data_IF_117061576676
#
_entry.id   IF_117061576676
#
_cell.length_a   1.000
_cell.length_b   1.000
_cell.length_c   1.000
_cell.angle_alpha   90.00
_cell.angle_beta   90.00
_cell.angle_gamma   90.00
#
_symmetry.space_group_name_H-M   'P 1'
#
loop_
_entity.id
_entity.type
_entity.pdbx_description
1 polymer ?
#
# COMPACT_ATOMS: atom_id res chain seq x y z
N UNK A 1 4.91 3.25 18.54
CA UNK A 1 4.83 3.91 16.64
C UNK A 1 3.79 4.01 16.19
N UNK A 2 3.16 5.49 16.35
CA UNK A 2 1.82 5.40 15.03
C UNK A 2 1.81 5.01 13.86
N UNK A 3 1.49 3.88 13.57
CA UNK A 3 0.48 3.72 12.00
C UNK A 3 -0.54 4.20 11.76
N UNK A 4 -0.19 5.19 10.69
CA UNK A 4 -0.77 6.01 9.93
C UNK A 4 -1.43 5.24 8.33
N UNK A 5 -3.07 4.97 8.66
CA UNK A 5 -3.37 4.10 7.27
C UNK A 5 -3.60 5.65 6.18
N UNK A 6 -2.45 6.25 5.49
CA UNK A 6 -3.00 7.55 4.84
C UNK A 6 -4.05 7.22 3.45
N UNK A 7 -3.77 6.38 2.80
CA UNK A 7 -4.61 5.42 1.82
C UNK A 7 -6.27 5.12 2.20
N UNK A 8 -6.65 5.37 3.85
CA UNK A 8 -7.89 5.29 4.22
C UNK A 8 -8.49 6.86 4.33
N UNK A 9 -7.47 7.41 5.24
CA UNK A 9 -7.77 8.96 5.70
C UNK A 9 -7.97 9.55 4.45
N UNK A 10 -7.42 9.40 3.25
CA UNK A 10 -7.07 10.13 1.92
C UNK A 10 -9.07 10.04 1.29
N UNK A 11 -9.26 8.81 1.27
CA UNK A 11 -10.92 8.85 1.32
C UNK A 11 -11.73 10.00 1.87
N UNK A 12 -11.32 10.20 3.38
CA UNK A 12 -12.21 11.51 3.74
C UNK A 12 -12.08 12.37 3.66
N UNK A 13 -11.55 13.08 3.14
CA UNK A 13 -10.91 14.49 2.34
C UNK A 13 -12.17 14.90 2.11
N UNK A 14 -12.67 15.94 1.98
CA UNK A 14 -13.85 16.61 1.39
C UNK A 14 -13.36 16.72 -0.13
N UNK A 15 -12.30 17.06 -0.70
CA UNK A 15 -11.82 17.79 -1.94
C UNK A 15 -11.62 15.81 -3.32
N UNK A 16 -11.62 14.78 -2.49
CA UNK A 16 -11.34 13.74 -2.62
C UNK A 16 -12.55 12.97 -3.02
N UNK A 17 -13.54 13.04 -1.78
CA UNK A 17 -15.00 12.56 -2.11
C UNK A 17 -15.83 13.17 -3.03
N UNK A 18 -15.75 15.26 -3.19
CA UNK A 18 -16.43 15.09 -4.06
C UNK A 18 -15.60 14.43 -5.35
N UNK A 19 -14.45 14.51 -5.63
CA UNK A 19 -14.02 13.92 -7.21
C UNK A 19 -14.94 12.85 -7.15
N UNK A 20 -14.55 11.60 -5.90
CA UNK A 20 -15.34 10.70 -6.10
C UNK A 20 -16.61 10.26 -6.77
N UNK A 21 -17.56 11.52 -5.94
CA UNK A 21 -18.83 12.03 -6.41
C UNK A 21 -19.30 12.04 -8.20
N UNK A 22 -18.39 13.19 -8.22
CA UNK A 22 -18.82 13.20 -9.84
C UNK A 22 -18.27 11.95 -10.96
N UNK A 23 -17.17 11.59 -10.19
CA UNK A 23 -16.57 10.29 -11.19
C UNK A 23 -17.59 9.12 -11.11
N UNK A 24 -17.46 8.51 -9.81
CA UNK A 24 -18.57 7.24 -9.47
C UNK A 24 -20.34 7.44 -9.04
N UNK A 25 -20.53 8.57 -8.83
CA UNK A 25 -22.02 9.14 -8.60
C UNK A 25 -21.98 8.72 -6.86
N UNK A 26 -23.46 8.82 -5.88
CA UNK A 26 -24.05 8.92 -4.83
C UNK A 26 -23.69 7.50 -4.37
N UNK A 27 -23.70 6.43 -5.21
CA UNK A 27 -23.85 5.03 -4.86
C UNK A 27 -23.07 4.03 -4.16
N UNK A 28 -21.80 5.39 -3.85
CA UNK A 28 -20.53 4.84 -3.35
C UNK A 28 -20.31 5.59 -2.08
N UNK A 29 -21.27 5.77 -1.51
CA UNK A 29 -21.29 6.58 -0.83
C UNK A 29 -22.73 6.15 0.68
N UNK A 30 -22.09 5.90 1.74
CA UNK A 30 -22.93 5.43 2.48
C UNK A 30 -24.12 6.32 2.98
N UNK A 31 -25.45 6.47 3.93
CA UNK A 31 -26.05 7.61 4.05
C UNK A 31 -25.17 8.90 5.38
N UNK A 32 -24.11 8.74 5.74
CA UNK A 32 -23.42 9.84 6.30
C UNK A 32 -23.08 10.34 5.58
N UNK A 33 -22.88 10.04 4.44
CA UNK A 33 -21.81 10.78 3.19
C UNK A 33 -20.28 10.61 3.34
N UNK A 34 -20.31 9.48 3.32
CA UNK A 34 -18.94 9.34 3.46
C UNK A 34 -19.00 7.97 2.26
N UNK A 35 -17.56 7.83 1.86
CA UNK A 35 -17.15 6.55 1.07
C UNK A 35 -17.68 5.32 1.56
N UNK A 36 -18.36 4.78 0.96
CA UNK A 36 -18.44 3.29 1.23
C UNK A 36 -17.46 2.56 0.43
N UNK A 37 -16.45 1.81 1.50
CA UNK A 37 -15.47 1.45 0.67
C UNK A 37 -15.40 0.20 0.02
N UNK A 38 -16.64 -0.50 -0.06
CA UNK A 38 -17.10 -1.98 0.22
C UNK A 38 -17.68 -1.61 -1.81
N UNK A 39 -18.48 -0.67 -1.86
CA UNK A 39 -19.05 -0.30 -2.84
C UNK A 39 -17.99 -0.03 -3.67
N UNK A 40 -17.40 0.76 -3.49
CA UNK A 40 -16.17 1.73 -4.45
C UNK A 40 -15.35 0.46 -4.76
N UNK A 41 -15.43 -0.43 -4.08
CA UNK A 41 -14.03 -1.73 -4.52
C UNK A 41 -15.15 -2.47 -4.91
N UNK A 42 -16.09 -2.87 -5.01
CA UNK A 42 -16.83 -3.26 -6.44
C UNK A 42 -17.16 -2.96 -7.63
N UNK A 43 -16.73 -1.92 -7.46
CA UNK A 43 -16.64 -1.02 -8.86
C UNK A 43 -15.18 -1.35 -10.03
N UNK A 44 -14.32 -0.96 -8.99
CA UNK A 44 -12.76 -0.71 -9.27
C UNK A 44 -12.32 -2.27 -9.24
N UNK A 45 -11.89 -3.04 -8.93
CA UNK A 45 -11.54 -4.38 -8.73
C UNK A 45 -12.56 -5.69 -9.28
N UNK A 46 -12.22 -6.09 -10.67
CA UNK A 46 -12.69 -6.76 -11.62
C UNK A 46 -11.88 -7.05 -12.73
N UNK A 47 -12.14 -8.04 -13.49
CA UNK A 47 -11.48 -8.17 -14.75
C UNK A 47 -12.60 -7.29 -16.00
N UNK A 48 -13.67 -6.85 -16.02
CA UNK A 48 -13.65 -6.04 -16.69
C UNK A 48 -13.32 -4.73 -17.14
N UNK A 49 -13.21 -4.59 -18.47
CA UNK A 49 -12.72 -3.44 -19.29
C UNK A 49 -13.22 -2.12 -18.25
N UNK A 50 -14.06 -2.52 -17.85
CA UNK A 50 -14.96 -1.13 -17.10
C UNK A 50 -14.37 -0.83 -15.80
N UNK A 51 -14.34 -2.24 -15.03
CA UNK A 51 -13.53 -1.76 -13.72
C UNK A 51 -12.02 -1.40 -14.23
N UNK A 52 -11.23 -2.07 -14.80
CA UNK A 52 -10.00 -1.74 -14.63
C UNK A 52 -9.73 -0.25 -14.92
N UNK A 53 -10.74 0.68 -15.95
CA UNK A 53 -10.72 2.14 -16.18
C UNK A 53 -11.07 2.56 -15.02
N UNK A 54 -12.28 2.08 -14.45
CA UNK A 54 -13.10 2.85 -12.71
C UNK A 54 -11.33 2.36 -12.10
N UNK A 55 -10.91 1.60 -12.01
CA UNK A 55 -9.68 1.43 -10.70
C UNK A 55 -8.59 2.80 -11.29
N UNK A 56 -8.19 2.95 -12.63
CA UNK A 56 -7.46 3.72 -12.97
C UNK A 56 -7.71 4.96 -12.36
N UNK A 57 -9.06 5.69 -13.32
CA UNK A 57 -9.74 6.85 -12.55
C UNK A 57 -9.57 6.73 -10.85
N UNK A 58 -9.73 6.42 -10.09
CA UNK A 58 -9.72 6.29 -8.91
C UNK A 58 -8.42 6.05 -8.38
N UNK A 59 -7.56 5.72 -8.53
CA UNK A 59 -5.88 5.75 -8.85
C UNK A 59 -5.45 7.21 -9.42
N UNK A 60 -5.96 7.85 -10.04
CA UNK A 60 -5.97 9.36 -10.56
C UNK A 60 -6.05 10.42 -9.61
N UNK A 61 -7.01 9.98 -9.12
CA UNK A 61 -7.80 11.17 -7.95
C UNK A 61 -7.07 10.40 -6.96
N UNK A 62 -6.56 9.82 -6.21
CA UNK A 62 -6.34 9.47 -4.71
C UNK A 62 -4.46 9.34 -4.42
N UNK A 63 -3.78 8.79 -5.84
CA UNK A 63 -2.31 8.65 -5.94
C UNK A 63 -1.69 9.75 -5.86
N UNK A 64 -2.07 10.98 -6.10
CA UNK A 64 -1.26 12.39 -6.31
C UNK A 64 -1.63 12.96 -4.55
N UNK A 65 -2.48 12.34 -4.10
CA UNK A 65 -2.79 13.47 -2.58
C UNK A 65 -2.26 12.53 -1.64
N UNK A 66 -2.09 11.05 -2.08
CA UNK A 66 -1.39 9.77 -1.27
C UNK A 66 -0.09 10.34 -0.94
N UNK A 67 0.82 10.68 -2.51
CA UNK A 67 2.27 10.75 -2.47
C UNK A 67 2.01 12.33 -1.78
N UNK A 68 1.67 13.29 -1.75
CA UNK A 68 2.05 14.94 -1.42
C UNK A 68 2.41 14.24 0.27
N UNK A 69 0.82 13.53 1.14
CA UNK A 69 1.01 13.05 2.32
C UNK A 69 2.06 12.17 2.55
N UNK A 70 2.19 11.33 2.38
CA UNK A 70 3.47 10.83 2.22
C UNK A 70 4.97 11.39 2.47
N UNK A 71 4.84 12.42 1.64
CA UNK A 71 6.01 13.45 1.54
C UNK A 71 6.30 14.05 2.94
N UNK A 72 5.47 14.44 3.28
CA UNK A 72 4.86 15.53 4.18
C UNK A 72 5.16 14.70 5.65
N UNK A 73 4.53 13.62 5.34
CA UNK A 73 4.90 12.75 6.79
C UNK A 73 6.49 12.25 6.83
N UNK A 74 6.96 11.97 5.86
CA UNK A 74 8.58 11.73 5.78
C UNK A 74 9.43 12.79 6.43
N UNK A 75 8.84 14.21 5.76
CA UNK A 75 9.22 15.71 6.07
C UNK A 75 9.61 15.54 7.59
N UNK A 76 7.85 15.29 8.52
CA UNK A 76 7.84 15.54 9.63
C UNK A 76 8.52 14.35 10.55
N UNK A 77 8.70 13.35 10.17
CA UNK A 77 9.55 12.45 10.57
C UNK A 77 11.08 12.59 10.98
N UNK A 78 12.18 13.06 9.77
CA UNK A 78 13.03 13.65 9.64
C UNK A 78 13.19 14.75 9.79
N UNK A 79 12.44 16.05 10.36
CA UNK A 79 12.93 16.85 11.69
C UNK A 79 12.86 16.82 12.87
N UNK A 80 12.15 15.37 13.03
CA UNK A 80 12.40 15.17 14.49
C UNK A 80 13.65 14.34 15.29
N UNK A 81 14.22 14.75 14.10
CA UNK A 81 16.01 13.66 14.60
C UNK A 81 16.04 12.77 15.43
N UNK A 82 14.70 11.53 15.78
CA UNK A 82 14.71 10.82 16.41
C UNK A 82 13.93 9.11 16.13
N UNK A 83 14.22 9.50 14.87
CA UNK A 83 13.90 7.85 14.07
C UNK A 83 15.16 7.26 13.57
N UNK A 84 15.52 6.13 13.23
CA UNK A 84 16.12 5.15 12.67
C UNK A 84 15.96 4.98 11.04
N UNK A 85 14.65 4.80 11.22
CA UNK A 85 14.18 4.59 9.99
C UNK A 85 12.98 4.70 9.90
N UNK A 86 11.56 5.29 8.55
CA UNK A 86 10.29 5.73 8.18
C UNK A 86 10.33 4.50 7.27
N UNK A 87 9.06 3.51 7.15
CA UNK A 87 8.70 2.37 6.60
C UNK A 87 7.15 2.78 6.22
N UNK A 88 7.80 2.33 4.87
CA UNK A 88 6.28 2.87 4.27
C UNK A 88 5.66 1.52 3.63
N UNK A 89 4.42 1.18 4.22
CA UNK A 89 3.86 -0.35 3.87
C UNK A 89 2.49 0.20 2.86
N UNK A 90 3.10 -0.35 1.68
CA UNK A 90 2.41 0.07 0.51
C UNK A 90 2.81 -1.19 -0.33
N UNK A 91 1.36 -1.68 -1.21
CA UNK A 91 1.63 -2.99 -1.84
C UNK A 91 1.70 -2.53 -2.97
N UNK A 92 1.48 -1.08 -3.68
CA UNK A 92 1.55 -0.89 -4.87
C UNK A 92 2.81 0.64 -5.43
N UNK A 93 3.89 0.41 -4.27
CA UNK A 93 4.79 1.19 -4.33
C UNK A 93 5.38 1.73 -5.36
N UNK A 94 5.74 0.63 -6.37
CA UNK A 94 6.24 0.56 -7.71
C UNK A 94 5.33 1.04 -8.64
N UNK A 95 4.41 0.55 -8.58
CA UNK A 95 3.39 0.84 -9.62
C UNK A 95 2.30 2.51 -9.28
N UNK A 96 2.66 2.64 -8.04
CA UNK A 96 2.06 4.21 -8.19
C UNK A 96 2.91 5.18 -7.80
N UNK A 97 4.27 4.64 -8.77
CA UNK A 97 5.57 5.79 -8.86
C UNK A 97 6.74 6.31 -7.55
N UNK A 98 5.64 5.99 -6.67
CA UNK A 98 6.28 6.12 -5.05
C UNK A 98 8.11 5.47 -5.00
N UNK A 99 8.43 4.45 -5.80
CA UNK A 99 9.72 3.91 -5.45
C UNK A 99 10.77 5.52 -5.12
N UNK A 100 10.83 6.60 -5.65
CA UNK A 100 11.27 7.92 -5.65
C UNK A 100 11.77 8.24 -4.15
N UNK A 101 10.70 8.15 -3.21
CA UNK A 101 10.37 8.72 -1.55
C UNK A 101 10.97 7.85 -1.13
N UNK A 102 11.80 6.25 -1.72
CA UNK A 102 12.51 5.57 -0.61
C UNK A 102 14.10 5.48 -1.22
N UNK A 103 14.83 5.19 0.13
CA UNK A 103 16.53 5.19 0.06
C UNK A 103 16.38 3.88 -0.41
N UNK A 104 15.37 2.64 -0.13
CA UNK A 104 15.88 1.14 0.06
C UNK A 104 14.45 0.73 -0.31
N UNK A 105 13.75 -0.31 -1.38
CA UNK A 105 12.66 -1.02 -1.53
C UNK A 105 12.85 -2.27 -0.87
N UNK A 106 12.01 -3.26 -0.09
CA UNK A 106 11.90 -4.36 0.43
C UNK A 106 10.84 -5.49 -0.03
N UNK A 107 11.26 -6.69 -0.46
CA UNK A 107 10.21 -7.26 -1.12
C UNK A 107 9.62 -8.15 0.66
N UNK A 108 8.96 -7.93 0.93
CA UNK A 108 8.28 -9.28 1.45
C UNK A 108 7.87 -10.67 1.18
N UNK A 109 8.51 -11.37 0.86
CA UNK A 109 7.74 -12.76 0.39
C UNK A 109 7.29 -13.80 1.09
N UNK A 110 6.00 -14.47 1.00
CA UNK A 110 5.47 -14.81 1.86
C UNK A 110 4.38 -15.59 0.76
N UNK A 111 4.67 -17.31 1.07
CA UNK A 111 3.64 -18.25 0.11
C UNK A 111 2.11 -18.01 0.00
N UNK A 112 1.95 -18.05 -1.08
CA UNK A 112 0.43 -18.13 -1.62
C UNK A 112 -0.43 -18.33 -0.61
N UNK A 113 -0.36 -19.62 0.41
CA UNK A 113 -1.66 -20.40 1.15
C UNK A 113 -1.56 -19.49 2.49
N UNK A 114 0.06 -18.84 2.62
CA UNK A 114 0.07 -17.93 3.94
C UNK A 114 -0.57 -16.82 4.26
N UNK A 115 -0.51 -16.20 2.51
CA UNK A 115 -1.12 -14.93 2.27
C UNK A 115 -2.84 -15.01 2.40
N UNK A 116 -3.29 -16.41 1.66
CA UNK A 116 -4.96 -16.26 1.84
C UNK A 116 -5.16 -16.65 3.29
N UNK A 117 -4.28 -17.45 3.61
CA UNK A 117 -5.07 -18.09 5.57
C UNK A 117 -5.43 -16.03 5.89
N UNK A 118 -4.39 -15.34 5.85
CA UNK A 118 -3.80 -14.22 6.92
C UNK A 118 -5.00 -13.50 6.46
N UNK A 119 -5.44 -13.11 4.85
CA UNK A 119 -6.59 -12.07 4.40
C UNK A 119 -7.79 -12.57 4.38
N UNK A 120 -7.95 -13.91 4.89
CA UNK A 120 -9.10 -14.80 5.44
C UNK A 120 -9.56 -13.82 6.58
N UNK A 121 -8.68 -14.78 7.47
CA UNK A 121 -8.81 -14.52 8.71
C UNK A 121 -8.93 -13.04 9.31
N UNK A 122 -8.30 -12.40 8.52
CA UNK A 122 -7.78 -10.34 8.81
C UNK A 122 -9.05 -9.62 7.97
N UNK A 123 -9.44 -9.99 6.83
CA UNK A 123 -10.64 -9.25 6.04
C UNK A 123 -11.42 -9.85 5.47
N UNK A 124 -11.77 -11.13 5.67
CA UNK A 124 -12.63 -11.84 5.12
C UNK A 124 -12.40 -12.26 3.81
N UNK A 125 -11.72 -11.88 3.49
CA UNK A 125 -11.47 -11.98 1.78
C UNK A 125 -11.36 -13.52 1.60
N UNK A 126 -11.79 -13.54 0.00
CA UNK A 126 -11.84 -15.88 -0.27
C UNK A 126 -10.31 -15.43 -1.31
N UNK A 127 -10.17 -16.63 -1.97
CA UNK A 127 -9.17 -16.78 -2.74
C UNK A 127 -9.58 -15.80 -3.89
N UNK A 128 -10.71 -15.84 -4.77
CA UNK A 128 -10.88 -15.13 -5.42
C UNK A 128 -10.97 -14.01 -5.29
N UNK A 129 -11.05 -13.03 -4.45
CA UNK A 129 -10.80 -11.55 -3.76
C UNK A 129 -9.27 -11.30 -3.80
N UNK A 130 -8.50 -12.64 -3.17
CA UNK A 130 -6.99 -12.10 -3.42
C UNK A 130 -6.36 -11.76 -4.54
N UNK A 131 -7.12 -13.20 -5.26
CA UNK A 131 -6.31 -13.17 -6.61
C UNK A 131 -6.27 -12.11 -7.73
N UNK A 132 -8.01 -11.64 -7.67
CA UNK A 132 -8.12 -10.46 -8.28
C UNK A 132 -7.59 -9.41 -8.04
N UNK A 133 -7.54 -8.88 -6.68
CA UNK A 133 -6.49 -8.03 -6.55
C UNK A 133 -4.86 -8.30 -6.77
N UNK A 134 -4.11 -9.51 -6.65
CA UNK A 134 -2.84 -9.45 -7.08
C UNK A 134 -3.07 -9.34 -8.49
N UNK A 135 -3.82 -9.65 -9.62
CA UNK A 135 -3.94 -9.34 -10.73
C UNK A 135 -3.34 -7.64 -11.08
N UNK A 136 -3.94 -7.04 -10.43
CA UNK A 136 -4.40 -5.78 -10.55
C UNK A 136 -2.95 -4.92 -10.19
N UNK A 137 -1.78 -5.77 -9.52
CA UNK A 137 -0.30 -4.93 -9.23
C UNK A 137 0.04 -5.34 -10.05
N UNK A 138 1.60 -5.57 -9.94
CA UNK A 138 3.30 -6.42 -11.19
C UNK A 138 3.07 -7.49 -10.36
N UNK A 139 3.44 -8.00 -11.45
CA UNK A 139 3.73 -9.75 -11.24
C UNK A 139 5.03 -9.47 -9.59
N UNK A 140 4.46 -10.74 -8.96
CA UNK A 140 5.59 -10.55 -7.80
C UNK A 140 6.72 -11.30 -7.91
N UNK A 141 6.85 -11.65 -9.02
CA UNK A 141 8.58 -11.47 -9.69
C UNK A 141 9.06 -10.57 -10.15
N UNK A 142 8.53 -9.73 -10.64
CA UNK A 142 9.17 -8.39 -10.75
C UNK A 142 8.92 -7.40 -9.73
N UNK A 143 8.07 -7.16 -8.92
CA UNK A 143 8.56 -6.58 -7.64
C UNK A 143 9.72 -7.39 -6.72
N UNK A 144 9.84 -8.72 -7.06
CA UNK A 144 11.18 -9.08 -6.50
C UNK A 144 12.44 -8.84 -6.64
N UNK A 145 12.28 -8.53 -7.96
CA UNK A 145 13.41 -8.44 -8.86
C UNK A 145 13.95 -6.67 -8.54
N UNK A 146 12.78 -5.82 -8.56
CA UNK A 146 13.17 -4.44 -8.11
C UNK A 146 13.26 -4.20 -6.97
N UNK A 147 13.66 -4.78 -5.77
CA UNK A 147 13.75 -4.99 -4.87
C UNK A 147 15.00 -5.17 -4.35
N UNK A 148 15.40 -3.89 -3.60
CA UNK A 148 16.95 -4.06 -2.75
C UNK A 148 17.36 -5.01 -1.79
N UNK A 149 16.16 -5.30 -1.08
CA UNK A 149 16.34 -6.66 -0.11
C UNK A 149 15.16 -7.40 -0.30
N UNK A 150 14.82 -9.30 0.58
CA UNK A 150 14.07 -10.06 0.69
C UNK A 150 13.86 -10.79 1.74
N UNK A 151 12.65 -10.07 2.32
CA UNK A 151 12.35 -10.49 3.42
C UNK A 151 11.89 -12.02 3.66
N UNK A 152 11.77 -12.98 4.07
CA UNK A 152 10.99 -13.99 4.58
C UNK A 152 10.24 -14.23 5.21
N UNK A 153 8.90 -13.98 5.37
CA UNK A 153 7.48 -13.99 5.77
C UNK A 153 6.56 -15.34 5.90
N UNK A 154 6.64 -16.45 5.48
CA UNK A 154 6.10 -17.50 5.44
C UNK A 154 5.80 -18.15 6.43
N UNK A 155 6.53 -17.97 7.86
CA UNK A 155 6.81 -18.91 8.83
C UNK A 155 6.06 -17.81 10.04
N UNK A 156 7.12 -17.46 10.97
CA UNK A 156 6.85 -16.93 12.10
C UNK A 156 6.67 -14.71 12.03
N UNK A 157 6.26 -13.89 12.72
CA UNK A 157 6.29 -12.76 12.83
C UNK A 157 7.69 -12.07 13.06
N UNK A 158 8.22 -12.48 14.41
CA UNK A 158 9.22 -12.94 14.69
C UNK A 158 10.51 -12.40 14.22
N UNK A 159 10.84 -13.68 13.17
CA UNK A 159 11.68 -14.11 12.35
C UNK A 159 11.77 -12.75 10.85
N UNK A 160 10.58 -12.75 10.41
CA UNK A 160 10.31 -11.36 9.92
C UNK A 160 10.77 -10.19 10.58
N UNK A 161 10.92 -10.12 11.64
CA UNK A 161 10.75 -8.89 12.02
C UNK A 161 12.03 -8.88 12.48
N UNK A 162 13.10 -9.84 12.76
CA UNK A 162 14.36 -9.65 12.94
C UNK A 162 15.48 -9.71 11.44
N UNK A 163 14.49 -10.05 10.63
CA UNK A 163 15.57 -10.01 9.41
C UNK A 163 15.45 -8.83 8.84
N UNK A 164 14.04 -7.86 9.27
CA UNK A 164 14.18 -6.76 8.81
C UNK A 164 14.71 -5.53 9.37
N UNK A 165 15.56 -6.00 10.51
CA UNK A 165 16.06 -5.39 11.48
C UNK A 165 17.32 -5.18 11.50
N UNK A 166 17.78 -6.18 10.75
CA UNK A 166 19.03 -6.45 10.39
C UNK A 166 19.52 -5.94 8.99
N UNK A 167 18.26 -5.66 7.84
CA UNK A 167 18.44 -5.28 6.76
C UNK A 167 18.41 -3.69 7.49
N UNK A 168 18.14 -2.69 8.14
CA UNK A 168 17.70 -1.80 8.03
C UNK A 168 19.82 -1.28 9.21
N UNK A 169 19.61 -2.17 9.66
CA UNK A 169 21.03 -1.46 10.18
C UNK A 169 21.92 -2.27 9.33
N UNK A 170 22.53 -3.04 8.19
CA UNK A 170 23.27 -3.05 7.21
C UNK A 170 23.02 -1.75 6.16
N UNK A 171 22.01 -1.08 6.19
CA UNK A 171 22.11 0.23 5.45
C UNK A 171 22.46 1.09 6.33
N UNK A 172 22.43 1.49 7.69
CA UNK A 172 23.03 2.19 8.29
C UNK A 172 24.32 2.09 8.59
N UNK A 173 24.88 1.29 8.63
CA UNK A 173 26.56 1.03 8.63
C UNK A 173 26.99 1.41 7.47
N UNK A 174 26.22 0.71 6.23
CA UNK A 174 26.77 2.08 4.73
C UNK A 174 26.53 3.40 4.96
N UNK A 175 25.62 4.02 5.20
CA UNK A 175 25.26 5.45 5.02
C UNK A 175 26.33 6.15 6.15
N UNK A 176 26.68 5.63 7.24
CA UNK A 176 27.70 6.16 8.26
C UNK A 176 29.49 6.05 7.92
N UNK A 177 29.57 5.02 6.89
CA UNK A 177 30.93 4.62 6.34
C UNK A 177 31.49 5.70 4.65
N UNK A 178 30.30 6.62 4.34
CA UNK A 178 30.54 7.22 3.43
C UNK A 178 30.28 9.01 4.13
#
# INVERSE_FOLDING_TARGET
KKKKKIGHEVLDFPEIQEKIREQFGSTVFNDQGNVDRSELASLVFGESKLQQTSLKQLESIVHPVIHRRLEQEIESARSLHQVDAILIDAAVIVEAGWKELCDQIVYIDCPFEQRQKRVTQNRGWSETELTKREKHQLPLSEKRKLADGVIQNGQDLESAGLELSKFIDSIRKQITKN
#
